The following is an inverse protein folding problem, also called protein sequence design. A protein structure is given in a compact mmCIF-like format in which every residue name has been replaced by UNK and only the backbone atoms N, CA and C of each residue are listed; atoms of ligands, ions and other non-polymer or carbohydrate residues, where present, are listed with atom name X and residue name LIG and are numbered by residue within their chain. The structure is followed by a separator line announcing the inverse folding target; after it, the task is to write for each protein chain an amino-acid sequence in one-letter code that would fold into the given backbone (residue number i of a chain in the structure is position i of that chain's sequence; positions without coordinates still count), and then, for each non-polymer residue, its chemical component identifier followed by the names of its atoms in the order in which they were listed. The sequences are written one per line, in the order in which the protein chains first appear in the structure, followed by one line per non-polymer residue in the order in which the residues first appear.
data_IF_497040650305
#
_entry.id   IF_497040650305
#
_cell.length_a   1.000
_cell.length_b   1.000
_cell.length_c   1.000
_cell.angle_alpha   90.00
_cell.angle_beta   90.00
_cell.angle_gamma   90.00
#
_symmetry.space_group_name_H-M   'P 1'
#
loop_
_entity.id
_entity.type
_entity.pdbx_description
1 polymer ?
#
# COMPACT_ATOMS: atom_id res chain seq x y z
N UNK A 1 118.93 34.40 -32.32
CA UNK A 1 118.49 32.80 -32.59
C UNK A 1 117.37 32.94 -31.52
N UNK A 2 116.14 32.84 -32.23
CA UNK A 2 115.08 32.52 -31.01
C UNK A 2 115.09 30.83 -31.18
N UNK A 3 114.90 30.25 -29.76
CA UNK A 3 114.84 28.62 -29.53
C UNK A 3 113.11 28.18 -29.63
N UNK A 4 113.42 27.49 -30.54
CA UNK A 4 112.46 26.51 -30.66
C UNK A 4 111.42 26.12 -29.91
N UNK A 5 112.33 25.28 -28.90
CA UNK A 5 111.50 25.07 -27.69
C UNK A 5 110.69 25.97 -26.37
N UNK A 6 111.38 27.25 -26.67
CA UNK A 6 110.54 28.28 -25.63
C UNK A 6 109.14 28.54 -26.20
N UNK A 7 108.73 28.32 -28.00
CA UNK A 7 107.58 28.27 -28.44
C UNK A 7 106.29 27.55 -27.92
N UNK A 8 106.98 26.31 -28.50
CA UNK A 8 106.52 25.37 -28.17
C UNK A 8 105.76 25.30 -26.51
N UNK A 9 106.54 25.21 -25.61
CA UNK A 9 106.06 25.38 -24.28
C UNK A 9 105.33 26.35 -23.65
N UNK A 10 105.30 27.52 -24.51
CA UNK A 10 104.54 28.79 -24.78
C UNK A 10 103.35 28.84 -25.01
N UNK A 11 103.47 27.91 -26.46
CA UNK A 11 102.00 27.33 -26.81
C UNK A 11 101.31 26.12 -26.10
N UNK A 12 101.77 24.84 -25.63
CA UNK A 12 101.10 24.30 -25.12
C UNK A 12 100.66 24.62 -23.71
N UNK A 13 100.96 25.72 -22.81
CA UNK A 13 100.88 26.25 -21.78
C UNK A 13 99.50 27.48 -21.65
N UNK A 14 99.94 27.96 -23.12
CA UNK A 14 98.57 28.95 -23.47
C UNK A 14 97.32 27.71 -23.83
N UNK A 15 97.43 27.07 -24.50
CA UNK A 15 96.94 26.02 -25.28
C UNK A 15 96.16 25.60 -23.72
N UNK A 16 96.72 24.88 -22.67
CA UNK A 16 96.23 24.21 -21.37
C UNK A 16 95.72 25.14 -20.57
N UNK A 17 95.92 26.70 -20.24
CA UNK A 17 95.19 27.05 -19.67
C UNK A 17 93.49 27.36 -20.38
N UNK A 18 94.23 27.70 -21.94
CA UNK A 18 92.67 27.84 -22.62
C UNK A 18 91.60 26.92 -22.23
N UNK A 19 92.08 25.92 -22.48
CA UNK A 19 91.05 24.35 -22.32
C UNK A 19 90.56 24.54 -21.15
N UNK A 20 91.60 25.01 -20.11
CA UNK A 20 90.92 25.00 -18.39
C UNK A 20 89.91 25.86 -18.44
N UNK A 21 90.03 27.01 -18.92
CA UNK A 21 89.13 28.49 -19.34
C UNK A 21 87.97 27.56 -19.34
N UNK A 22 87.98 27.03 -20.87
CA UNK A 22 86.68 26.23 -21.39
C UNK A 22 86.10 25.43 -20.86
N UNK A 23 86.69 24.88 -19.78
CA UNK A 23 85.90 24.13 -19.09
C UNK A 23 85.15 24.42 -18.30
N UNK A 24 86.02 25.58 -17.11
CA UNK A 24 85.00 26.20 -16.42
C UNK A 24 83.94 27.42 -16.78
N UNK A 25 83.94 27.21 -18.45
CA UNK A 25 83.34 28.48 -18.57
C UNK A 25 82.08 27.30 -19.14
N UNK A 26 82.21 26.44 -19.79
CA UNK A 26 80.87 25.21 -20.10
C UNK A 26 80.57 24.64 -19.04
N UNK A 27 81.20 24.39 -17.56
CA UNK A 27 80.24 24.01 -16.49
C UNK A 27 79.55 25.16 -15.70
N UNK A 28 80.17 26.59 -15.93
CA UNK A 28 79.44 27.63 -15.03
C UNK A 28 78.01 28.14 -16.24
N UNK A 29 78.10 27.28 -17.58
CA UNK A 29 77.20 27.74 -18.21
C UNK A 29 76.31 26.70 -18.19
N UNK A 30 76.92 25.42 -18.22
CA UNK A 30 75.84 24.08 -17.82
C UNK A 30 75.11 24.46 -16.17
N UNK A 31 75.80 24.97 -15.33
CA UNK A 31 74.98 25.15 -13.86
C UNK A 31 73.94 26.25 -14.37
N UNK A 32 74.37 27.43 -14.60
CA UNK A 32 73.78 28.33 -15.11
C UNK A 32 72.45 28.32 -15.44
N UNK A 33 72.80 27.54 -16.80
CA UNK A 33 71.68 27.28 -17.96
C UNK A 33 70.57 25.97 -17.41
N UNK A 34 71.19 24.89 -16.82
CA UNK A 34 70.42 24.22 -16.07
C UNK A 34 69.31 24.69 -14.68
N UNK A 35 70.37 25.98 -14.10
CA UNK A 35 69.21 26.35 -12.53
C UNK A 35 68.34 27.18 -13.27
N UNK A 36 68.31 27.56 -14.31
CA UNK A 36 67.21 29.03 -14.94
C UNK A 36 66.65 28.34 -15.94
N UNK A 37 66.65 26.78 -16.13
CA UNK A 37 65.74 26.47 -17.16
C UNK A 37 64.90 25.00 -15.90
N UNK A 38 65.63 24.73 -14.85
CA UNK A 38 65.01 23.79 -14.39
C UNK A 38 64.17 24.90 -12.80
N UNK A 39 64.19 26.23 -12.98
CA UNK A 39 63.65 27.48 -12.33
C UNK A 39 62.23 27.30 -13.02
N UNK A 40 62.51 27.56 -14.34
CA UNK A 40 61.00 28.10 -15.25
C UNK A 40 60.55 27.22 -15.01
N UNK A 41 61.25 25.21 -15.68
CA UNK A 41 59.77 24.03 -15.24
C UNK A 41 59.65 23.79 -14.23
N UNK A 42 59.82 24.21 -12.88
CA UNK A 42 59.25 24.36 -12.00
C UNK A 42 58.23 25.02 -11.72
N UNK A 43 58.24 26.61 -11.82
CA UNK A 43 56.83 27.26 -11.77
C UNK A 43 56.08 27.36 -12.78
N UNK A 44 56.81 26.56 -13.77
CA UNK A 44 55.52 26.06 -14.97
C UNK A 44 54.63 24.96 -14.33
N UNK A 45 55.25 24.00 -13.35
CA UNK A 45 54.60 22.72 -13.15
C UNK A 45 53.21 23.40 -11.91
N UNK A 46 54.30 23.87 -10.66
CA UNK A 46 53.40 24.76 -9.82
C UNK A 46 52.56 25.11 -10.44
N UNK A 47 52.38 26.34 -11.48
CA UNK A 47 51.14 26.75 -11.76
C UNK A 47 50.62 26.25 -12.69
N UNK A 48 50.74 24.87 -12.90
CA UNK A 48 49.82 24.07 -13.38
C UNK A 48 49.24 22.95 -12.58
N UNK A 49 49.88 22.32 -11.54
CA UNK A 49 49.58 21.72 -10.06
C UNK A 49 48.13 23.07 -9.66
N UNK A 50 48.59 23.96 -9.35
CA UNK A 50 47.66 25.45 -8.88
C UNK A 50 45.78 25.44 -9.49
N UNK A 51 46.63 25.38 -10.71
CA UNK A 51 45.25 25.73 -11.89
C UNK A 51 44.33 24.31 -11.52
N UNK A 52 45.30 23.01 -11.82
CA UNK A 52 43.87 21.52 -11.92
C UNK A 52 43.76 21.82 -10.46
N UNK A 53 44.46 21.93 -9.00
CA UNK A 53 43.61 21.72 -8.28
C UNK A 53 43.09 22.57 -7.60
N UNK A 54 42.76 23.82 -8.29
CA UNK A 54 41.55 25.02 -8.33
C UNK A 54 40.57 24.24 -9.21
N UNK A 55 40.44 23.80 -10.65
CA UNK A 55 39.66 22.94 -11.81
C UNK A 55 39.12 21.84 -10.61
N UNK A 56 39.89 21.13 -10.15
CA UNK A 56 39.32 20.29 -9.23
C UNK A 56 38.29 20.78 -8.20
N UNK A 57 38.81 21.28 -7.48
CA UNK A 57 38.13 22.04 -5.98
C UNK A 57 36.68 22.17 -6.66
N UNK A 58 36.71 23.36 -7.40
CA UNK A 58 35.92 24.11 -8.71
C UNK A 58 34.66 22.91 -9.27
N UNK A 59 35.17 22.31 -9.56
CA UNK A 59 34.63 20.90 -10.36
C UNK A 59 33.87 19.97 -9.07
N UNK A 60 34.81 19.76 -8.01
CA UNK A 60 33.90 18.84 -6.59
C UNK A 60 32.91 19.81 -6.14
N UNK A 61 33.10 21.14 -5.97
CA UNK A 61 32.40 22.07 -5.38
C UNK A 61 31.00 22.42 -5.97
N UNK A 62 30.91 22.18 -7.55
CA UNK A 62 29.70 22.60 -8.59
C UNK A 62 28.94 20.89 -8.52
N UNK A 63 29.49 19.82 -8.63
CA UNK A 63 29.23 18.43 -8.71
C UNK A 63 28.33 18.34 -7.09
N UNK A 64 28.84 18.71 -6.09
CA UNK A 64 28.30 18.45 -4.84
C UNK A 64 27.30 19.49 -4.40
N UNK A 65 27.00 20.93 -5.28
CA UNK A 65 25.95 21.71 -5.07
C UNK A 65 24.84 20.46 -5.92
N UNK A 66 25.07 20.50 -7.16
CA UNK A 66 23.97 19.90 -8.18
C UNK A 66 23.64 18.67 -7.67
N UNK A 67 24.05 17.80 -6.77
CA UNK A 67 24.29 16.75 -5.71
C UNK A 67 22.92 17.41 -4.85
N UNK A 68 23.02 17.95 -4.00
CA UNK A 68 21.94 18.55 -3.04
C UNK A 68 21.27 19.24 -3.54
N UNK A 69 21.09 19.75 -4.71
CA UNK A 69 19.78 20.84 -4.86
C UNK A 69 18.96 19.54 -5.71
N UNK A 70 19.09 18.57 -6.14
CA UNK A 70 18.79 16.95 -6.28
C UNK A 70 18.31 16.42 -5.35
N UNK A 71 18.72 16.03 -4.43
CA UNK A 71 18.24 15.47 -3.32
C UNK A 71 17.27 16.08 -2.80
N UNK A 72 17.60 17.36 -2.57
CA UNK A 72 16.56 18.77 -1.88
C UNK A 72 15.24 18.76 -2.95
N UNK A 73 15.53 18.59 -4.04
CA UNK A 73 14.02 18.36 -4.78
C UNK A 73 13.36 17.10 -5.10
N UNK A 74 14.32 15.76 -4.76
CA UNK A 74 13.59 14.59 -4.49
C UNK A 74 12.65 14.47 -3.11
N UNK A 75 13.39 15.48 -2.27
CA UNK A 75 12.82 15.15 -0.96
C UNK A 75 11.23 16.37 -0.89
N UNK A 76 11.69 17.15 -1.52
CA UNK A 76 10.43 17.93 -1.95
C UNK A 76 8.93 17.72 -2.32
N UNK A 77 9.39 16.66 -3.59
CA UNK A 77 8.68 15.96 -4.19
C UNK A 77 8.06 14.69 -4.08
N UNK A 78 8.99 14.07 -2.69
CA UNK A 78 8.08 13.08 -1.60
C UNK A 78 7.50 13.58 -0.55
N UNK A 79 7.27 14.43 -0.11
CA UNK A 79 6.76 15.21 1.13
C UNK A 79 5.43 16.29 0.28
N UNK A 80 5.19 16.36 -1.03
CA UNK A 80 4.44 17.09 -1.78
C UNK A 80 3.54 15.75 -1.93
N UNK A 81 3.84 14.21 -2.33
CA UNK A 81 3.19 13.58 -2.94
C UNK A 81 2.97 12.96 -0.96
N UNK A 82 3.22 12.83 -0.24
CA UNK A 82 2.98 11.82 0.90
C UNK A 82 1.94 13.20 1.45
N UNK A 83 2.21 14.46 1.37
CA UNK A 83 1.16 15.12 1.71
C UNK A 83 -0.45 15.24 1.05
N UNK A 84 -0.30 15.04 -0.42
CA UNK A 84 -1.51 14.78 -1.47
C UNK A 84 -2.11 13.70 -0.80
N UNK A 85 -1.17 12.05 -0.85
CA UNK A 85 -1.61 11.14 -0.61
C UNK A 85 -2.17 11.10 1.05
N UNK A 86 -1.82 11.66 1.89
CA UNK A 86 -2.92 12.49 3.29
C UNK A 86 -3.91 12.79 3.44
N UNK A 87 -3.93 13.62 2.21
CA UNK A 87 -5.63 14.49 2.14
C UNK A 87 -6.40 13.64 1.29
N UNK A 88 -5.94 12.71 0.13
CA UNK A 88 -7.26 11.60 -0.20
C UNK A 88 -7.47 10.51 0.96
N UNK A 89 -6.19 10.11 1.64
CA UNK A 89 -6.53 9.33 2.67
C UNK A 89 -7.82 9.51 3.60
N UNK A 90 -7.69 11.05 4.23
CA UNK A 90 -8.11 11.03 5.06
C UNK A 90 -9.75 11.56 4.39
N UNK A 91 -10.05 12.09 3.41
CA UNK A 91 -11.60 12.50 2.36
C UNK A 91 -11.81 10.91 2.44
N UNK A 92 -11.15 9.72 2.25
CA UNK A 92 -11.19 8.96 1.67
C UNK A 92 -12.16 7.97 3.15
N UNK A 93 -11.05 8.10 4.39
CA UNK A 93 -11.52 7.24 5.31
C UNK A 93 -12.98 8.00 5.71
N UNK A 94 -12.99 9.17 5.69
CA UNK A 94 -14.05 9.52 6.12
C UNK A 94 -15.57 9.23 5.48
N UNK A 95 -15.28 8.66 4.19
CA UNK A 95 -16.10 8.48 3.07
C UNK A 95 -16.68 6.50 3.70
N UNK A 96 -15.48 6.49 4.10
CA UNK A 96 -15.38 4.82 4.42
C UNK A 96 -16.32 4.37 5.90
N UNK A 97 -16.31 5.75 6.69
CA UNK A 97 -16.55 5.44 8.31
C UNK A 97 -18.32 6.26 7.83
N UNK A 98 -18.91 6.55 7.08
CA UNK A 98 -19.78 6.47 6.21
C UNK A 98 -20.69 5.38 6.04
N UNK A 99 -19.69 4.89 4.74
CA UNK A 99 -20.57 3.90 4.05
C UNK A 99 -20.47 2.26 5.23
N UNK A 100 -19.35 2.13 6.53
CA UNK A 100 -19.61 1.63 7.34
C UNK A 100 -20.91 1.52 8.74
N UNK A 101 -21.13 3.17 8.90
CA UNK A 101 -21.84 3.43 9.74
C UNK A 101 -23.74 3.25 8.90
N UNK A 102 -23.75 3.27 7.47
CA UNK A 102 -25.07 3.13 6.96
C UNK A 102 -25.19 1.57 6.69
N UNK A 103 -23.91 0.70 6.41
CA UNK A 103 -24.14 -0.83 6.37
C UNK A 103 -24.68 -1.05 7.76
N UNK A 104 -24.22 -0.58 8.96
CA UNK A 104 -24.34 -1.11 10.06
C UNK A 104 -25.40 -0.41 10.69
N UNK A 105 -26.09 0.45 10.52
CA UNK A 105 -27.71 0.96 10.49
C UNK A 105 -28.73 0.33 9.56
N UNK A 106 -28.20 -0.31 8.62
CA UNK A 106 -28.70 -1.40 7.34
C UNK A 106 -28.88 -2.20 7.85
N UNK A 107 -28.07 -2.99 8.83
CA UNK A 107 -27.83 -4.45 9.71
C UNK A 107 -29.42 -4.49 11.01
N UNK A 108 -29.14 -3.02 11.41
CA UNK A 108 -29.99 -3.05 13.08
C UNK A 108 -31.79 -3.33 12.37
N UNK A 109 -31.64 -2.61 11.24
CA UNK A 109 -32.98 -2.00 10.52
C UNK A 109 -33.34 -3.40 9.74
N UNK A 110 -32.58 -3.98 9.31
CA UNK A 110 -32.65 -5.91 8.83
C UNK A 110 -33.30 -6.60 9.98
N UNK A 111 -32.48 -6.61 11.12
CA UNK A 111 -32.71 -7.18 12.18
C UNK A 111 -34.33 -7.07 12.64
N UNK A 112 -34.41 -5.57 12.89
CA UNK A 112 -36.07 -5.20 13.70
C UNK A 112 -37.03 -5.44 12.72
N UNK A 113 -36.64 -5.65 11.14
CA UNK A 113 -38.02 -6.02 10.25
C UNK A 113 -38.06 -7.40 10.49
N UNK A 114 -37.65 -7.96 11.24
CA UNK A 114 -37.83 -9.80 11.41
C UNK A 114 -39.11 -9.96 12.45
N UNK A 115 -39.89 -10.60 12.08
CA UNK A 115 -41.00 -10.85 12.88
C UNK A 115 -40.90 -11.40 14.20
N UNK A 116 -41.56 -10.64 14.93
CA UNK A 116 -41.60 -11.73 16.69
C UNK A 116 -41.64 -12.93 16.42
N UNK A 117 -42.36 -13.48 15.96
CA UNK A 117 -42.28 -14.69 15.58
C UNK A 117 -41.23 -15.82 15.77
N UNK A 118 -39.91 -15.44 14.87
CA UNK A 118 -39.20 -15.97 14.48
C UNK A 118 -38.44 -16.28 16.47
N UNK A 119 -38.73 -14.65 17.16
CA UNK A 119 -38.08 -15.58 18.92
C UNK A 119 -38.89 -16.71 19.33
N UNK A 120 -40.07 -16.53 19.12
CA UNK A 120 -40.62 -17.88 19.37
C UNK A 120 -40.48 -18.89 18.94
N UNK A 121 -39.63 -19.52 18.10
CA UNK A 121 -39.52 -20.37 16.94
C UNK A 121 -38.12 -20.70 17.74
N UNK A 122 -37.47 -19.28 17.89
CA UNK A 122 -35.85 -19.91 18.53
C UNK A 122 -35.92 -20.38 19.55
N UNK A 123 -36.58 -20.58 20.47
CA UNK A 123 -37.13 -21.35 21.95
C UNK A 123 -37.54 -22.86 21.75
N UNK A 124 -38.34 -23.19 20.62
CA UNK A 124 -38.89 -24.56 20.34
C UNK A 124 -37.96 -25.61 19.66
N UNK A 125 -38.18 -26.79 20.38
CA UNK A 125 -37.20 -28.02 19.79
C UNK A 125 -38.49 -27.93 18.33
N UNK A 126 -37.39 -28.76 17.47
CA UNK A 126 -37.37 -29.27 16.05
C UNK A 126 -39.04 -29.46 16.46
N UNK A 127 -39.38 -30.85 17.43
CA UNK A 127 -40.79 -31.87 17.04
C UNK A 127 -41.98 -30.90 17.74
N UNK A 128 -41.72 -29.42 18.34
CA UNK A 128 -42.87 -28.62 18.26
C UNK A 128 -43.26 -27.76 17.62
N UNK A 129 -42.87 -27.82 16.26
CA UNK A 129 -43.14 -26.73 15.23
C UNK A 129 -44.26 -26.96 14.70
N UNK A 130 -44.78 -28.36 14.32
CA UNK A 130 -45.82 -28.75 13.95
C UNK A 130 -47.29 -28.66 15.12
N UNK A 131 -46.67 -28.75 16.51
CA UNK A 131 -47.24 -28.21 17.39
C UNK A 131 -48.02 -26.39 17.52
N UNK A 132 -47.20 -25.72 16.89
CA UNK A 132 -46.88 -24.22 16.83
C UNK A 132 -47.65 -23.68 15.96
N UNK A 133 -47.83 -24.10 14.75
CA UNK A 133 -48.91 -23.90 13.57
C UNK A 133 -50.05 -24.04 13.93
N UNK A 134 -50.44 -24.90 14.59
CA UNK A 134 -51.97 -25.00 14.88
C UNK A 134 -52.60 -24.78 16.45
N UNK A 135 -51.17 -24.07 17.19
CA UNK A 135 -51.61 -23.64 18.50
C UNK A 135 -52.71 -22.54 18.04
N UNK A 136 -53.42 -22.08 18.94
CA UNK A 136 -54.65 -20.92 18.55
C UNK A 136 -53.79 -19.49 19.12
N UNK A 137 -52.84 -19.57 19.98
CA UNK A 137 -52.53 -18.25 20.36
C UNK A 137 -51.19 -17.96 18.97
N UNK A 138 -50.20 -19.14 18.76
CA UNK A 138 -49.33 -18.34 17.95
C UNK A 138 -49.02 -19.12 16.45
N UNK A 139 -49.96 -20.06 16.01
CA UNK A 139 -50.60 -20.26 15.18
C UNK A 139 -50.94 -19.04 13.80
N UNK A 140 -51.98 -18.33 14.37
CA UNK A 140 -52.14 -16.68 13.76
C UNK A 140 -51.18 -15.72 13.45
N UNK A 141 -49.95 -15.85 14.53
CA UNK A 141 -48.94 -14.84 14.64
C UNK A 141 -48.21 -15.41 13.32
N UNK A 142 -48.18 -16.76 13.02
CA UNK A 142 -47.46 -17.61 11.76
C UNK A 142 -47.85 -17.65 10.70
N UNK A 143 -49.43 -17.06 10.69
CA UNK A 143 -49.67 -17.11 9.38
C UNK A 143 -49.86 -15.94 8.96
N UNK A 144 -50.09 -14.76 9.58
CA UNK A 144 -49.88 -13.36 9.56
C UNK A 144 -48.65 -12.64 8.87
N UNK A 145 -47.40 -13.35 8.86
CA UNK A 145 -46.43 -12.61 8.40
C UNK A 145 -46.37 -12.61 6.61
N UNK A 146 -46.17 -11.39 6.33
CA UNK A 146 -46.45 -10.82 4.72
C UNK A 146 -45.22 -11.00 4.47
N UNK A 147 -43.93 -11.72 4.31
CA UNK A 147 -42.86 -11.97 3.67
C UNK A 147 -42.59 -10.76 2.17
N UNK A 148 -43.73 -10.05 1.76
CA UNK A 148 -43.16 -9.64 0.51
C UNK A 148 -43.46 -7.74 1.40
N UNK A 149 -44.61 -7.64 2.30
CA UNK A 149 -44.21 -6.35 2.31
C UNK A 149 -43.38 -6.05 3.61
N UNK A 150 -42.34 -6.90 4.55
CA UNK A 150 -41.66 -6.93 5.64
C UNK A 150 -40.74 -6.78 4.48
N UNK A 151 -40.33 -7.26 3.41
CA UNK A 151 -39.06 -7.20 2.54
C UNK A 151 -38.57 -5.69 1.81
N UNK A 152 -40.06 -5.25 1.30
CA UNK A 152 -40.23 -4.10 0.63
C UNK A 152 -39.83 -3.39 1.27
N UNK A 153 -40.74 -2.72 2.64
CA UNK A 153 -40.21 -1.73 3.85
C UNK A 153 -39.02 -2.03 4.04
N UNK A 154 -38.01 -3.22 3.91
CA UNK A 154 -36.88 -3.17 4.68
C UNK A 154 -35.67 -2.70 3.78
N UNK A 155 -35.92 -3.17 2.42
CA UNK A 155 -35.51 -2.61 1.19
C UNK A 155 -35.38 -1.15 0.81
N UNK A 156 -36.46 -0.74 1.06
CA UNK A 156 -36.59 0.92 0.88
C UNK A 156 -36.13 1.76 1.81
N UNK A 157 -36.31 1.19 3.05
CA UNK A 157 -35.50 2.04 4.16
C UNK A 157 -33.98 1.87 3.94
N UNK A 158 -33.40 0.83 3.02
CA UNK A 158 -32.26 0.17 2.99
C UNK A 158 -31.25 1.14 1.55
N UNK A 159 -32.20 1.80 1.30
CA UNK A 159 -31.41 2.49 -0.43
C UNK A 159 -30.51 2.46 -0.40
N UNK A 160 -29.89 4.04 0.47
CA UNK A 160 -28.65 4.75 0.88
C UNK A 160 -27.13 3.74 0.62
N UNK A 161 -27.70 2.53 1.39
CA UNK A 161 -26.23 1.91 1.40
C UNK A 161 -25.78 1.37 0.20
N UNK A 162 -26.82 0.62 -1.16
CA UNK A 162 -26.32 0.71 -2.25
C UNK A 162 -25.43 1.78 -2.52
N UNK A 163 -25.60 3.23 -2.74
CA UNK A 163 -24.60 4.40 -3.21
C UNK A 163 -23.72 4.21 -2.13
N UNK A 164 -23.68 3.86 -1.61
CA UNK A 164 -21.85 3.84 -0.40
C UNK A 164 -21.48 2.52 -0.77
N UNK A 165 -22.13 1.90 -1.78
CA UNK A 165 -20.95 0.53 -2.51
C UNK A 165 -19.81 0.32 -2.38
N UNK A 166 -19.30 1.33 -3.16
CA UNK A 166 -17.83 1.73 -3.33
C UNK A 166 -16.69 1.84 -2.47
N UNK A 167 -17.31 2.00 -1.16
CA UNK A 167 -16.35 2.44 0.06
C UNK A 167 -16.78 1.21 0.64
N UNK A 168 -17.52 0.50 0.88
CA UNK A 168 -18.02 -0.42 2.49
C UNK A 168 -16.87 -1.22 1.87
N UNK A 169 -16.07 -1.99 0.84
CA UNK A 169 -14.80 -3.01 0.85
C UNK A 169 -15.83 -4.19 0.52
N UNK A 170 -15.49 -5.19 -0.61
CA UNK A 170 -15.98 -6.39 -0.99
C UNK A 170 -16.68 -7.74 -0.11
N UNK A 171 -15.21 -7.52 0.62
CA UNK A 171 -15.45 -8.59 1.94
C UNK A 171 -16.84 -8.62 2.83
N UNK A 172 -17.28 -7.09 3.31
CA UNK A 172 -18.05 -6.36 4.42
C UNK A 172 -19.50 -6.47 3.02
N UNK A 173 -18.69 -6.07 2.36
CA UNK A 173 -20.10 -6.26 1.33
C UNK A 173 -21.08 -7.62 1.26
N UNK A 174 -19.92 -8.58 1.01
CA UNK A 174 -20.55 -9.90 0.74
C UNK A 174 -21.20 -10.10 2.24
N UNK A 175 -20.94 -9.96 3.18
CA UNK A 175 -21.10 -10.59 4.99
C UNK A 175 -22.50 -9.81 4.62
N UNK A 176 -22.04 -8.79 4.74
CA UNK A 176 -23.90 -7.59 4.55
C UNK A 176 -25.26 -7.86 3.84
N UNK A 177 -25.13 -8.33 2.40
CA UNK A 177 -25.66 -9.06 1.63
C UNK A 177 -25.90 -10.40 1.49
N UNK A 178 -25.09 -11.57 1.62
CA UNK A 178 -25.51 -12.78 2.35
C UNK A 178 -26.43 -12.67 4.15
N UNK A 179 -26.01 -12.17 4.95
CA UNK A 179 -26.71 -11.86 6.14
C UNK A 179 -28.41 -11.49 5.72
N UNK A 180 -28.35 -10.30 4.80
CA UNK A 180 -30.02 -9.83 4.77
C UNK A 180 -30.50 -10.88 3.61
N UNK A 181 -29.98 -11.31 2.49
CA UNK A 181 -30.60 -12.41 1.57
C UNK A 181 -30.70 -13.96 2.52
N UNK A 182 -30.21 -13.93 3.83
CA UNK A 182 -30.29 -15.05 4.85
C UNK A 182 -31.66 -14.91 5.49
N UNK A 183 -31.76 -13.54 6.18
CA UNK A 183 -33.46 -13.34 6.68
C UNK A 183 -34.19 -13.05 5.93
N UNK A 184 -34.40 -12.73 4.78
CA UNK A 184 -35.09 -12.70 3.84
C UNK A 184 -35.59 -13.96 3.33
N UNK A 185 -34.78 -14.73 3.12
CA UNK A 185 -34.95 -16.15 2.87
C UNK A 185 -35.92 -16.64 3.85
N UNK A 186 -35.32 -16.73 5.29
CA UNK A 186 -36.03 -17.27 6.56
C UNK A 186 -37.46 -17.04 6.68
N UNK A 187 -37.99 -15.84 6.46
CA UNK A 187 -38.74 -14.86 6.65
C UNK A 187 -39.72 -15.27 5.41
N UNK A 188 -39.55 -15.01 4.09
CA UNK A 188 -40.40 -15.93 3.04
C UNK A 188 -40.75 -17.44 3.68
N UNK A 189 -39.57 -18.41 3.86
CA UNK A 189 -39.97 -19.58 4.04
C UNK A 189 -41.12 -19.74 5.70
N UNK A 190 -40.99 -18.93 6.55
CA UNK A 190 -41.98 -19.33 7.68
C UNK A 190 -43.55 -18.55 6.82
N UNK A 191 -43.20 -17.60 5.64
CA UNK A 191 -44.82 -17.15 5.11
C UNK A 191 -45.54 -18.17 4.47
N UNK A 192 -44.68 -19.35 4.47
CA UNK A 192 -45.04 -20.18 3.30
C UNK A 192 -45.87 -21.27 4.19
N UNK A 193 -45.52 -21.25 5.19
CA UNK A 193 -45.86 -22.59 6.55
C UNK A 193 -47.50 -23.03 6.76
N UNK A 194 -48.39 -22.12 6.18
CA UNK A 194 -49.76 -22.47 6.06
C UNK A 194 -50.38 -23.43 5.27
N UNK A 195 -49.55 -23.02 4.06
CA UNK A 195 -49.99 -23.80 2.44
C UNK A 195 -48.65 -25.08 2.85
N UNK A 196 -47.68 -25.04 3.40
CA UNK A 196 -46.28 -25.82 3.47
C UNK A 196 -45.69 -25.75 4.66
N UNK A 197 -45.83 -26.77 5.68
CA UNK A 197 -45.46 -26.58 7.37
C UNK A 197 -44.49 -27.20 7.06
N UNK A 198 -43.83 -28.04 6.67
CA UNK A 198 -42.36 -28.28 6.19
C UNK A 198 -41.42 -26.90 5.99
N UNK A 199 -42.27 -25.71 5.64
CA UNK A 199 -41.19 -24.65 5.93
C UNK A 199 -40.75 -23.98 6.71
N UNK A 200 -41.53 -24.13 8.04
CA UNK A 200 -41.35 -23.80 9.34
C UNK A 200 -39.77 -23.99 9.68
N UNK A 201 -39.21 -25.39 9.21
CA UNK A 201 -37.83 -25.90 9.54
C UNK A 201 -37.11 -25.26 8.48
N UNK A 202 -37.15 -23.89 8.41
CA UNK A 202 -35.98 -22.92 7.64
C UNK A 202 -34.78 -23.33 7.53
N UNK A 203 -34.05 -23.77 8.78
CA UNK A 203 -32.21 -24.24 8.98
C UNK A 203 -32.09 -25.35 8.00
N UNK A 204 -32.95 -25.71 7.83
CA UNK A 204 -32.82 -27.07 7.17
C UNK A 204 -32.98 -26.86 5.48
N UNK A 205 -33.16 -26.04 5.10
CA UNK A 205 -33.30 -24.83 3.76
C UNK A 205 -31.90 -25.23 3.11
N UNK A 206 -31.78 -25.94 1.54
CA UNK A 206 -30.11 -25.72 1.26
C UNK A 206 -29.70 -24.68 0.84
N UNK A 207 -30.51 -23.25 0.77
CA UNK A 207 -29.85 -22.23 0.54
C UNK A 207 -29.21 -21.25 1.42
N UNK A 208 -30.36 -21.59 2.78
CA UNK A 208 -29.92 -21.02 3.92
C UNK A 208 -28.06 -21.54 4.38
N UNK A 209 -28.40 -22.72 4.20
CA UNK A 209 -26.71 -23.72 4.56
C UNK A 209 -25.80 -22.80 4.10
N UNK A 210 -26.30 -22.83 2.05
CA UNK A 210 -24.97 -22.70 1.47
C UNK A 210 -24.86 -20.86 2.07
N UNK A 211 -25.52 -20.18 2.15
CA UNK A 211 -25.43 -18.85 2.70
C UNK A 211 -24.20 -18.69 4.10
N UNK A 212 -24.83 -19.30 4.74
CA UNK A 212 -24.06 -19.52 5.99
C UNK A 212 -22.39 -20.41 5.59
N UNK A 213 -22.40 -21.50 4.72
CA UNK A 213 -21.33 -21.75 4.60
C UNK A 213 -20.31 -21.08 3.76
N UNK A 214 -21.05 -20.22 2.92
CA UNK A 214 -19.96 -19.03 2.00
C UNK A 214 -19.49 -17.88 2.56
N UNK A 215 -20.10 -17.12 3.76
CA UNK A 215 -19.83 -16.24 4.58
C UNK A 215 -19.28 -17.09 5.77
N UNK A 216 -19.52 -17.84 6.31
CA UNK A 216 -18.90 -18.15 7.88
C UNK A 216 -18.18 -18.99 7.73
N UNK A 217 -18.19 -20.28 6.89
CA UNK A 217 -17.28 -21.25 6.63
C UNK A 217 -17.76 -22.55 6.95
N UNK A 218 -17.22 -23.81 7.08
CA UNK A 218 -17.95 -25.48 7.14
C UNK A 218 -18.03 -25.68 8.31
N UNK A 219 -16.86 -24.63 9.30
CA UNK A 219 -16.92 -25.00 10.65
C UNK A 219 -18.02 -24.60 11.47
N UNK A 220 -18.50 -23.20 10.99
CA UNK A 220 -19.90 -22.90 11.56
C UNK A 220 -20.88 -23.10 11.06
N UNK A 221 -20.89 -23.73 10.00
CA UNK A 221 -21.96 -24.48 9.48
C UNK A 221 -22.61 -25.59 10.42
N UNK A 222 -21.16 -26.46 10.38
CA UNK A 222 -21.57 -27.64 11.77
C UNK A 222 -21.96 -27.40 12.54
N UNK A 223 -21.55 -26.14 13.23
CA UNK A 223 -22.14 -25.35 14.57
C UNK A 223 -23.02 -25.27 14.44
N UNK A 224 -24.25 -24.53 13.38
CA UNK A 224 -25.82 -24.14 13.04
C UNK A 224 -26.01 -25.59 13.18
N UNK A 225 -25.78 -26.51 12.22
CA UNK A 225 -26.69 -27.72 12.17
C UNK A 225 -26.98 -28.87 13.44
N UNK A 226 -25.32 -28.55 14.24
CA UNK A 226 -25.78 -29.28 15.69
C UNK A 226 -26.03 -28.13 16.34
N UNK A 227 -27.19 -27.27 16.18
CA UNK A 227 -27.85 -26.66 17.27
C UNK A 227 -29.53 -27.45 17.40
N UNK A 228 -29.77 -27.62 18.35
CA UNK A 228 -31.41 -27.78 18.37
C UNK A 228 -32.07 -26.41 18.99
N UNK A 229 -31.78 -25.39 19.01
CA UNK A 229 -32.86 -24.24 19.66
C UNK A 229 -31.65 -23.00 19.26
N UNK A 230 -32.40 -21.82 19.67
CA UNK A 230 -31.15 -20.48 19.31
C UNK A 230 -30.71 -20.29 17.88
N UNK A 231 -31.20 -21.28 16.65
CA UNK A 231 -30.86 -21.03 15.29
C UNK A 231 -30.93 -19.35 14.91
N UNK A 232 -32.03 -19.08 14.61
CA UNK A 232 -32.40 -17.52 14.83
C UNK A 232 -30.91 -16.29 15.44
N UNK A 233 -30.63 -16.67 17.19
CA UNK A 233 -29.95 -15.79 17.41
C UNK A 233 -28.37 -15.98 17.40
N UNK A 234 -28.36 -17.29 17.00
CA UNK A 234 -26.71 -17.72 16.55
C UNK A 234 -26.59 -16.93 15.52
N UNK A 235 -27.49 -17.61 13.64
CA UNK A 235 -27.31 -16.53 12.77
C UNK A 235 -27.11 -15.08 12.60
N UNK A 236 -27.80 -14.21 13.80
CA UNK A 236 -27.40 -13.30 14.34
C UNK A 236 -25.99 -12.55 14.49
N UNK A 237 -25.81 -13.67 15.83
CA UNK A 237 -24.75 -13.30 16.53
C UNK A 237 -23.44 -13.62 15.42
N UNK A 238 -23.41 -14.41 14.49
CA UNK A 238 -21.92 -15.19 13.85
C UNK A 238 -22.26 -13.67 13.01
N UNK A 239 -22.99 -13.42 11.87
CA UNK A 239 -23.03 -12.66 10.82
C UNK A 239 -22.89 -11.58 11.54
N UNK A 240 -23.13 -10.91 12.96
CA UNK A 240 -22.70 -9.66 13.44
C UNK A 240 -21.09 -9.49 13.78
N UNK A 241 -20.83 -10.58 13.98
CA UNK A 241 -19.33 -10.58 14.64
C UNK A 241 -18.57 -10.76 13.67
N UNK A 242 -18.80 -11.14 12.66
CA UNK A 242 -18.15 -11.40 11.44
C UNK A 242 -17.68 -9.84 10.52
N UNK A 243 -19.02 -9.10 10.56
CA UNK A 243 -19.31 -8.01 10.15
C UNK A 243 -18.61 -6.83 10.62
N UNK A 244 -18.17 -6.71 12.29
CA UNK A 244 -17.94 -6.14 13.18
C UNK A 244 -15.96 -6.29 12.44
N UNK A 245 -15.68 -7.52 12.56
CA UNK A 245 -14.62 -7.65 12.27
C UNK A 245 -13.99 -7.30 11.33
N UNK A 246 -14.88 -7.14 9.93
CA UNK A 246 -14.31 -7.02 8.34
C UNK A 246 -14.68 -5.29 8.58
N UNK A 247 -15.38 -4.24 9.76
CA UNK A 247 -15.99 -3.35 9.63
C UNK A 247 -14.55 -2.72 10.10
N UNK A 248 -13.96 -2.97 11.35
CA UNK A 248 -13.00 -2.62 12.15
C UNK A 248 -10.92 -2.86 11.29
N UNK A 249 -11.35 -4.06 10.43
CA UNK A 249 -10.58 -4.36 9.46
C UNK A 249 -9.99 -3.04 8.08
N UNK A 250 -11.14 -2.48 7.86
CA UNK A 250 -11.77 -1.78 6.68
C UNK A 250 -11.70 -0.03 7.38
N UNK A 251 -11.38 0.24 8.56
CA UNK A 251 -11.42 1.31 9.16
C UNK A 251 -10.13 1.41 9.42
N UNK A 252 -9.34 -0.15 10.03
CA UNK A 252 -7.93 0.14 10.15
C UNK A 252 -7.32 -0.01 9.24
N UNK A 253 -7.31 0.06 7.49
CA UNK A 253 -7.25 0.49 6.27
C UNK A 253 -5.90 -0.77 6.32
N UNK A 254 -6.10 -1.74 6.54
CA UNK A 254 -5.35 -3.20 6.66
C UNK A 254 -5.19 -3.73 5.23
N UNK A 255 -6.54 -3.99 4.47
CA UNK A 255 -6.85 -4.41 3.40
C UNK A 255 -5.89 -3.18 1.70
N UNK A 256 -6.07 -1.74 2.47
CA UNK A 256 -5.24 -0.62 1.81
C UNK A 256 -3.58 -0.85 1.85
N UNK A 257 -3.37 -0.91 2.99
CA UNK A 257 -2.01 -1.10 3.22
C UNK A 257 -1.06 -1.57 1.90
N UNK A 258 -1.60 -3.16 1.70
CA UNK A 258 -0.65 -4.17 1.47
C UNK A 258 -1.21 -3.67 -0.40
N UNK A 259 -2.58 -3.39 -0.82
CA UNK A 259 -3.01 -2.86 -2.18
C UNK A 259 -1.94 -1.87 -2.83
N UNK A 260 -1.72 -0.54 -1.84
CA UNK A 260 -1.23 0.79 -2.18
C UNK A 260 0.18 0.25 -2.64
N UNK A 261 1.06 -0.25 -1.18
CA UNK A 261 2.36 -0.68 -0.99
C UNK A 261 2.57 -1.43 -3.16
N UNK A 262 1.55 -2.32 -3.11
CA UNK A 262 1.88 -3.09 -4.49
C UNK A 262 1.80 -2.12 -5.51
N UNK A 263 0.31 -1.58 -5.91
CA UNK A 263 0.77 -0.55 -6.73
C UNK A 263 1.65 0.62 -7.15
N UNK A 264 2.59 1.11 -5.54
CA UNK A 264 3.01 2.21 -5.54
C UNK A 264 4.51 1.34 -6.48
N UNK A 265 4.88 0.07 -5.57
CA UNK A 265 5.94 -0.43 -6.28
C UNK A 265 5.85 -0.20 -8.12
N UNK A 266 5.26 -0.95 -8.47
CA UNK A 266 4.42 -0.70 -9.68
C UNK A 266 4.46 0.28 -10.66
N UNK A 267 4.40 1.30 -9.66
CA UNK A 267 4.31 2.81 -10.64
C UNK A 267 6.28 2.83 -10.64
N UNK A 268 6.68 2.43 -9.51
CA UNK A 268 8.19 2.92 -9.61
C UNK A 268 8.76 2.03 -10.41
N UNK A 269 8.28 0.61 -10.75
CA UNK A 269 8.84 -0.07 -11.59
C UNK A 269 8.80 0.97 -13.18
N UNK A 270 7.43 1.03 -13.79
CA UNK A 270 7.15 1.85 -14.72
C UNK A 270 7.46 2.97 -14.94
N UNK A 271 8.34 3.71 -13.97
CA UNK A 271 8.68 4.82 -14.05
C UNK A 271 10.25 4.78 -14.20
N UNK A 272 10.55 3.67 -13.72
CA UNK A 272 11.90 3.10 -14.19
C UNK A 272 12.51 3.01 -15.55
N UNK A 273 11.69 1.83 -15.89
CA UNK A 273 11.32 1.42 -17.48
C UNK A 273 11.48 2.76 -18.54
N UNK A 274 10.44 3.61 -18.04
CA UNK A 274 10.39 4.74 -18.58
C UNK A 274 11.74 5.72 -18.99
N UNK A 275 12.30 5.82 -17.99
CA UNK A 275 13.59 6.77 -17.85
C UNK A 275 14.79 5.91 -18.49
N UNK A 276 14.76 4.43 -18.31
CA UNK A 276 15.77 3.84 -19.06
C UNK A 276 15.63 4.11 -20.49
N UNK A 277 14.07 3.59 -21.20
CA UNK A 277 13.87 4.53 -22.66
C UNK A 277 14.17 5.47 -23.34
N UNK A 278 14.45 6.45 -21.88
CA UNK A 278 14.74 7.88 -22.69
C UNK A 278 16.23 8.14 -22.62
N UNK A 279 17.52 7.27 -22.44
CA UNK A 279 18.54 7.47 -22.53
C UNK A 279 19.28 6.46 -23.09
N UNK A 280 18.42 5.57 -23.91
CA UNK A 280 19.54 4.43 -25.14
C UNK A 280 18.56 5.13 -26.60
#
# INVERSE_FOLDING_TARGET
MTDPLQFVTAVLSSAGVAAALLAVAAWLAREWIGNRLSGRIRHEYDAKLAELNARLKLQGESTAMNLKAEVDRLSERRRQSAQALSEVQKATIERRLLAVEEVWAATVTAQKAMPSVFVFLDVLLDKEYPEAINNPKTGPELKAVDAFQIIEEALAKNASVVKRRPFVGNYLWVLYSTYQSTLFRMIYLVSQCEEKPEKLFWFSDSLIRRYIQAALGDELLKEFESLNISRVTWVHSQFTKAMLEAMDSLVAGHEYGEATIHQAKRMEALLLESAARRQG
#
